data_IF_263940471303
#
_entry.id   IF_263940471303
#
_cell.length_a   1.000
_cell.length_b   1.000
_cell.length_c   1.000
_cell.angle_alpha   90.00
_cell.angle_beta   90.00
_cell.angle_gamma   90.00
#
_symmetry.space_group_name_H-M   'P 1'
#
loop_
_entity.id
_entity.type
_entity.pdbx_description
1 polymer ?
#
# COMPACT_ATOMS: atom_id res chain seq x y z
N UNK A 1 -3.15 10.70 -18.24
CA UNK A 1 -3.88 10.00 -18.21
C UNK A 1 -4.39 9.91 -19.64
N UNK A 2 -4.44 8.20 -19.60
CA UNK A 2 -4.96 7.64 -21.21
C UNK A 2 -3.97 6.69 -21.84
N UNK A 3 -3.17 6.22 -20.61
CA UNK A 3 -1.76 5.41 -21.47
C UNK A 3 -2.48 3.88 -21.77
N UNK A 4 -3.27 3.74 -20.69
CA UNK A 4 -3.93 2.40 -21.38
C UNK A 4 -5.35 2.32 -22.00
N UNK A 5 -5.38 3.73 -22.68
CA UNK A 5 -7.04 4.01 -23.68
C UNK A 5 -7.25 5.02 -22.81
N UNK A 6 -8.27 5.70 -23.65
CA UNK A 6 -9.99 6.29 -22.79
C UNK A 6 -10.38 5.58 -21.83
N UNK A 7 -10.80 6.57 -20.81
CA UNK A 7 -11.24 6.52 -19.27
C UNK A 7 -10.21 6.14 -17.91
N UNK A 8 -8.82 5.97 -18.24
CA UNK A 8 -7.97 5.49 -17.42
C UNK A 8 -7.51 6.39 -17.23
N UNK A 9 -7.97 6.82 -15.78
CA UNK A 9 -7.22 7.66 -14.98
C UNK A 9 -5.95 7.15 -13.52
N UNK A 10 -6.81 5.93 -13.64
CA UNK A 10 -5.37 5.08 -12.87
C UNK A 10 -5.79 3.53 -13.02
N UNK A 11 -4.75 3.13 -12.16
CA UNK A 11 -5.02 1.54 -12.21
C UNK A 11 -5.08 1.10 -11.15
N UNK A 12 -5.72 -0.35 -10.85
CA UNK A 12 -6.17 -0.82 -9.58
C UNK A 12 -5.77 -2.25 -9.74
N UNK A 13 -4.59 -2.93 -8.58
CA UNK A 13 -4.24 -4.65 -8.80
C UNK A 13 -5.60 -4.77 -8.01
N UNK A 14 -6.20 -6.23 -8.74
CA UNK A 14 -7.05 -6.89 -8.40
C UNK A 14 -6.25 -8.02 -6.98
N UNK A 15 -7.75 -8.36 -6.08
CA UNK A 15 -7.71 -9.29 -5.03
C UNK A 15 -6.53 -9.13 -3.73
N UNK A 16 -6.43 -7.38 -3.76
CA UNK A 16 -6.43 -6.83 -2.50
C UNK A 16 -5.20 -5.67 -2.40
N UNK A 17 -5.00 -5.33 -3.99
CA UNK A 17 -4.37 -4.09 -4.57
C UNK A 17 -3.17 -3.91 -3.94
N UNK A 18 -2.39 -2.87 -3.40
CA UNK A 18 -0.87 -3.15 -3.14
C UNK A 18 -0.36 -4.39 -2.55
N UNK A 19 -0.74 -5.44 -1.54
CA UNK A 19 -0.69 -6.30 -0.85
C UNK A 19 -0.31 -7.30 -1.92
N UNK A 20 -0.30 -7.16 -2.97
CA UNK A 20 -0.44 -8.03 -4.06
C UNK A 20 0.94 -7.83 -4.73
N UNK A 21 1.57 -6.37 -4.97
CA UNK A 21 2.50 -5.75 -5.42
C UNK A 21 3.67 -6.41 -4.50
N UNK A 22 3.48 -6.20 -3.64
CA UNK A 22 4.73 -6.60 -2.35
C UNK A 22 4.56 -8.20 -2.75
N UNK A 23 3.54 -9.38 -2.66
CA UNK A 23 3.70 -10.51 -3.00
C UNK A 23 4.54 -10.62 -4.61
N UNK A 24 4.58 -9.86 -5.59
CA UNK A 24 5.08 -9.98 -6.57
C UNK A 24 6.75 -9.84 -6.73
N UNK A 25 6.93 -8.78 -5.97
CA UNK A 25 8.22 -8.37 -5.28
C UNK A 25 8.88 -9.60 -4.82
N UNK A 26 8.69 -10.01 -3.51
CA UNK A 26 8.53 -11.44 -2.70
C UNK A 26 8.71 -12.85 -3.58
N UNK A 27 7.94 -13.02 -4.54
CA UNK A 27 7.94 -14.05 -5.74
C UNK A 27 9.19 -13.81 -6.32
N UNK A 28 9.81 -12.86 -6.99
CA UNK A 28 10.65 -12.56 -7.81
C UNK A 28 11.64 -13.09 -7.00
N UNK A 29 12.20 -12.24 -5.65
CA UNK A 29 13.22 -12.54 -5.27
C UNK A 29 13.61 -13.58 -4.78
N UNK A 30 12.27 -14.49 -4.25
CA UNK A 30 12.34 -16.31 -4.16
C UNK A 30 12.98 -16.86 -5.15
N UNK A 31 12.73 -16.78 -6.73
CA UNK A 31 12.98 -17.53 -7.92
C UNK A 31 14.80 -16.73 -8.39
N UNK A 32 14.91 -15.41 -7.44
CA UNK A 32 15.99 -15.26 -7.40
C UNK A 32 17.09 -16.22 -6.17
N UNK A 33 16.50 -16.64 -5.71
CA UNK A 33 16.86 -17.87 -4.34
C UNK A 33 17.14 -16.96 -3.12
N UNK A 34 16.39 -16.05 -2.54
CA UNK A 34 16.09 -15.52 -1.41
C UNK A 34 14.97 -16.38 -0.30
N UNK A 35 15.03 -16.80 0.75
CA UNK A 35 14.31 -17.19 1.86
C UNK A 35 13.61 -16.69 2.16
N UNK A 36 12.54 -17.20 2.78
CA UNK A 36 10.91 -16.19 3.81
C UNK A 36 10.96 -17.09 4.65
N UNK A 37 10.98 -16.21 5.81
CA UNK A 37 10.43 -16.90 7.02
C UNK A 37 9.51 -15.77 7.89
N UNK A 38 8.22 -16.23 7.59
CA UNK A 38 7.40 -15.58 8.67
C UNK A 38 6.79 -16.58 10.24
N UNK A 39 6.38 -15.50 10.84
CA UNK A 39 5.98 -15.89 12.08
C UNK A 39 7.04 -16.11 12.94
N UNK A 40 8.20 -15.54 12.63
CA UNK A 40 9.62 -15.16 13.23
C UNK A 40 9.95 -13.83 12.88
N UNK A 41 9.93 -13.38 14.70
CA UNK A 41 10.24 -11.73 14.84
C UNK A 41 11.83 -11.45 14.79
N UNK A 42 12.43 -11.05 14.84
CA UNK A 42 13.65 -10.53 15.05
C UNK A 42 13.99 -9.80 16.83
N UNK A 43 14.44 -10.85 17.25
CA UNK A 43 14.32 -10.84 19.08
C UNK A 43 15.74 -9.82 18.93
N UNK A 44 16.53 -9.72 18.57
CA UNK A 44 18.06 -9.15 18.93
C UNK A 44 19.10 -9.03 17.09
N UNK A 45 19.13 -7.45 17.11
CA UNK A 45 20.42 -7.36 16.23
C UNK A 45 21.34 -7.04 16.82
N UNK A 46 22.58 -7.39 16.98
CA UNK A 46 24.01 -6.98 17.31
C UNK A 46 25.00 -6.13 16.04
N UNK A 47 25.81 -5.38 16.06
CA UNK A 47 26.85 -5.59 16.10
C UNK A 47 28.24 -5.61 16.80
N UNK A 48 29.34 -5.86 15.90
CA UNK A 48 30.68 -6.03 16.40
C UNK A 48 31.32 -4.98 16.65
N UNK A 49 31.98 -5.02 17.39
CA UNK A 49 33.14 -3.55 17.50
C UNK A 49 33.85 -3.81 16.54
N UNK A 50 34.47 -5.23 15.84
CA UNK A 50 35.67 -5.15 15.02
C UNK A 50 34.96 -4.57 13.40
N UNK A 51 35.75 -3.76 13.30
CA UNK A 51 35.16 -2.98 11.30
C UNK A 51 34.71 -3.88 10.84
N UNK A 52 34.92 -5.34 10.65
CA UNK A 52 34.71 -6.19 9.30
C UNK A 52 33.83 -7.22 9.98
N UNK A 53 32.95 -7.24 11.43
CA UNK A 53 32.77 -8.24 11.55
C UNK A 53 31.12 -8.70 11.01
N UNK A 54 30.35 -9.77 10.54
CA UNK A 54 28.81 -9.52 10.20
C UNK A 54 28.32 -9.06 11.43
N UNK A 55 27.24 -8.49 11.32
CA UNK A 55 25.97 -8.89 12.40
C UNK A 55 25.15 -9.69 12.35
N UNK A 56 25.10 -9.90 13.99
CA UNK A 56 24.10 -11.30 14.42
C UNK A 56 23.04 -11.04 14.48
N UNK A 57 22.34 -11.43 13.84
CA UNK A 57 20.71 -11.66 14.26
C UNK A 57 20.39 -12.69 14.80
N UNK A 58 19.39 -12.73 15.67
CA UNK A 58 18.81 -13.84 16.65
C UNK A 58 17.19 -13.17 16.54
N UNK A 59 16.56 -14.61 15.97
CA UNK A 59 15.00 -14.69 16.15
C UNK A 59 14.04 -15.37 17.18
N UNK A 60 12.90 -14.72 16.97
CA UNK A 60 12.32 -15.46 17.80
C UNK A 60 11.89 -16.91 17.98
N UNK A 61 12.54 -17.88 16.81
CA UNK A 61 12.72 -19.16 16.85
C UNK A 61 13.74 -19.76 17.50
N UNK A 62 14.36 -18.84 18.02
CA UNK A 62 15.76 -19.38 18.21
C UNK A 62 16.61 -19.78 17.33
N UNK A 63 16.65 -19.31 16.23
CA UNK A 63 17.58 -19.14 15.12
C UNK A 63 18.96 -18.16 14.99
N UNK A 64 20.08 -18.30 14.73
CA UNK A 64 20.55 -17.27 14.60
C UNK A 64 21.50 -17.23 13.34
N UNK A 65 21.41 -16.17 13.06
CA UNK A 65 21.74 -15.95 11.41
C UNK A 65 22.85 -14.35 11.25
N UNK A 66 24.19 -14.65 10.39
CA UNK A 66 24.74 -13.76 10.35
C UNK A 66 24.69 -12.91 9.24
N UNK A 67 24.67 -11.78 8.99
CA UNK A 67 24.42 -10.59 7.83
C UNK A 67 25.59 -9.86 7.60
N UNK A 68 26.28 -9.43 5.93
CA UNK A 68 26.72 -7.93 5.92
C UNK A 68 25.70 -7.23 6.03
N UNK A 69 24.61 -6.76 5.69
CA UNK A 69 23.97 -5.71 5.52
C UNK A 69 22.38 -6.47 6.17
N UNK A 70 21.81 -5.44 7.01
CA UNK A 70 20.82 -5.55 6.78
C UNK A 70 19.83 -4.09 6.57
N UNK A 71 18.32 -4.84 5.57
CA UNK A 71 17.49 -3.75 5.40
C UNK A 71 16.12 -4.19 6.41
N UNK A 72 15.54 -3.31 6.98
CA UNK A 72 14.53 -3.16 8.00
C UNK A 72 13.65 -1.93 8.00
N UNK A 73 12.21 -2.26 7.88
CA UNK A 73 11.07 -1.19 7.95
C UNK A 73 11.12 -0.93 9.99
N UNK A 74 10.56 0.85 10.28
CA UNK A 74 10.33 0.78 11.03
C UNK A 74 9.30 0.28 12.02
N UNK A 75 9.58 -0.08 13.30
CA UNK A 75 9.04 -0.45 13.94
C UNK A 75 7.59 0.34 14.46
N UNK A 76 7.76 1.62 14.87
CA UNK A 76 6.98 2.58 15.63
C UNK A 76 7.16 3.77 14.92
N UNK A 77 6.33 4.70 14.81
CA UNK A 77 5.96 6.41 13.98
C UNK A 77 6.72 6.92 14.76
N UNK A 78 7.32 8.14 14.56
CA UNK A 78 7.82 9.14 15.50
C UNK A 78 6.67 9.50 15.95
N UNK A 79 6.74 10.54 16.97
CA UNK A 79 5.90 11.60 18.02
C UNK A 79 4.86 12.67 17.00
N UNK A 80 6.28 13.08 15.88
CA UNK A 80 5.54 13.93 15.16
C UNK A 80 4.89 13.51 13.56
N UNK A 81 5.09 12.13 13.56
CA UNK A 81 4.53 11.36 12.50
C UNK A 81 2.98 12.14 11.98
N UNK A 82 2.50 12.56 11.18
CA UNK A 82 1.09 12.64 10.38
C UNK A 82 0.20 11.24 10.45
N UNK A 83 -0.50 11.24 11.11
CA UNK A 83 -1.70 10.26 11.31
C UNK A 83 -2.95 10.33 10.58
N UNK A 84 -3.21 9.30 10.00
CA UNK A 84 -4.62 9.43 9.00
C UNK A 84 -5.96 8.19 9.71
N UNK A 85 -6.65 8.82 10.01
CA UNK A 85 -7.82 8.01 10.04
C UNK A 85 -8.82 7.26 9.11
N UNK A 86 -9.20 6.57 9.12
CA UNK A 86 -9.82 5.46 8.36
C UNK A 86 -10.62 4.69 8.59
N UNK A 87 -11.85 4.80 7.84
CA UNK A 87 -13.01 4.03 7.99
C UNK A 87 -13.06 2.83 6.73
N UNK A 88 -13.16 1.48 7.10
CA UNK A 88 -13.27 -0.26 5.90
C UNK A 88 -14.99 -0.39 6.14
N UNK A 89 -15.40 -0.17 5.02
CA UNK A 89 -17.25 -0.87 5.40
C UNK A 89 -17.09 -1.51 4.14
N UNK A 90 -17.94 -2.56 4.83
CA UNK A 90 -18.81 -3.45 3.33
C UNK A 90 -19.85 -3.37 2.98
N UNK A 91 -20.56 -3.52 2.34
CA UNK A 91 -22.13 -2.82 2.35
C UNK A 91 -22.58 -3.93 1.29
N UNK A 92 -24.00 -3.73 0.90
CA UNK A 92 -25.00 -4.78 -0.08
C UNK A 92 -25.44 -3.41 -0.25
N UNK A 93 -25.90 -2.18 -0.21
CA UNK A 93 -26.34 -1.32 -0.77
C UNK A 93 -26.11 -0.65 -1.95
N UNK A 94 -26.59 -0.06 -3.23
CA UNK A 94 -26.23 -0.41 -4.28
C UNK A 94 -25.20 1.26 -4.65
N UNK A 95 -24.09 0.60 -4.80
CA UNK A 95 -23.32 1.48 -5.34
C UNK A 95 -23.22 1.51 -7.30
N UNK A 96 -23.32 0.79 -7.60
CA UNK A 96 -23.74 0.74 -9.64
C UNK A 96 -23.54 1.51 -9.89
N UNK A 97 -24.32 3.60 -9.59
CA UNK A 97 -24.09 4.28 -10.51
C UNK A 97 -22.36 4.93 -10.10
N UNK A 98 -22.00 4.49 -9.44
CA UNK A 98 -20.64 5.66 -8.91
C UNK A 98 -19.54 4.88 -10.28
N UNK A 99 -20.01 3.79 -10.79
CA UNK A 99 -19.39 2.86 -11.52
C UNK A 99 -19.86 3.25 -13.20
N UNK A 100 -20.65 4.04 -13.43
CA UNK A 100 -21.33 4.30 -14.53
C UNK A 100 -20.17 4.79 -15.39
N UNK A 101 -20.11 4.27 -16.80
CA UNK A 101 -19.11 4.61 -17.79
C UNK A 101 -19.02 6.08 -18.37
N UNK A 102 -18.03 6.94 -18.54
CA UNK A 102 -17.83 8.50 -18.62
C UNK A 102 -17.49 8.08 -20.03
N UNK A 103 -17.12 7.83 -20.49
CA UNK A 103 -16.61 7.95 -21.96
C UNK A 103 -16.73 6.60 -22.54
N UNK A 104 -17.52 6.77 -24.16
CA UNK A 104 -17.54 5.78 -24.46
C UNK A 104 -16.53 4.93 -24.86
N UNK A 105 -16.39 3.58 -25.04
CA UNK A 105 -15.49 2.57 -25.41
C UNK A 105 -14.50 2.27 -23.86
N UNK A 106 -14.57 2.95 -23.05
CA UNK A 106 -13.80 2.65 -21.63
C UNK A 106 -14.21 1.37 -21.34
N UNK A 107 -13.62 0.70 -20.62
CA UNK A 107 -14.25 -0.25 -19.48
C UNK A 107 -14.61 0.08 -18.54
N UNK A 108 -15.37 -0.60 -17.78
CA UNK A 108 -16.63 -0.57 -16.28
C UNK A 108 -15.16 -0.18 -15.45
N UNK A 109 -15.69 0.72 -14.67
CA UNK A 109 -14.37 1.02 -13.44
C UNK A 109 -15.05 0.38 -12.59
N UNK A 110 -13.56 -1.07 -12.06
CA UNK A 110 -13.68 -1.53 -10.81
C UNK A 110 -13.70 -0.53 -9.49
N UNK A 111 -13.41 0.68 -9.38
CA UNK A 111 -12.89 1.41 -8.40
C UNK A 111 -13.10 2.59 -9.30
N UNK A 112 -14.10 3.33 -7.64
CA UNK A 112 -14.27 4.89 -8.11
C UNK A 112 -13.99 5.70 -6.42
N UNK A 113 -13.08 6.90 -6.73
CA UNK A 113 -12.89 7.72 -6.27
C UNK A 113 -14.10 8.68 -5.70
N UNK A 114 -14.25 9.41 -4.59
CA UNK A 114 -14.92 10.20 -4.45
C UNK A 114 -14.58 10.99 -3.18
N UNK A 115 -14.51 12.51 -3.77
CA UNK A 115 -13.50 13.12 -2.71
C UNK A 115 -14.71 14.37 -2.07
N UNK A 116 -14.93 14.68 -1.05
CA UNK A 116 -15.70 15.28 -0.38
C UNK A 116 -14.82 16.52 0.02
N UNK A 117 -14.78 17.76 -0.63
CA UNK A 117 -13.72 19.13 -0.59
C UNK A 117 -13.73 19.35 1.04
N UNK A 118 -12.76 20.12 1.88
CA UNK A 118 -12.87 20.90 2.68
C UNK A 118 -13.96 21.68 2.99
N UNK A 119 -14.16 21.58 4.17
CA UNK A 119 -15.86 22.55 4.87
C UNK A 119 -17.24 21.92 4.14
N UNK A 120 -17.36 20.55 3.15
CA UNK A 120 -18.41 20.04 2.66
C UNK A 120 -19.20 18.81 3.88
N UNK A 121 -18.00 18.26 4.91
CA UNK A 121 -18.69 17.42 5.67
C UNK A 121 -18.36 18.26 6.98
N UNK A 122 -19.79 18.31 8.29
CA UNK A 122 -19.44 19.15 9.37
C UNK A 122 -19.54 18.03 10.62
N UNK A 123 -19.22 19.05 11.14
CA UNK A 123 -18.53 18.38 12.80
C UNK A 123 -19.91 18.54 13.52
N UNK A 124 -20.04 17.87 15.07
CA UNK A 124 -21.43 17.97 15.89
C UNK A 124 -21.88 19.36 16.10
N UNK A 125 -20.94 20.72 15.91
CA UNK A 125 -21.34 21.89 16.41
C UNK A 125 -21.81 22.45 14.64
N UNK A 126 -21.92 21.55 13.87
CA UNK A 126 -22.19 22.47 11.87
C UNK A 126 -21.28 23.03 11.62
N UNK A 127 -20.26 22.90 12.10
CA UNK A 127 -19.21 23.74 12.11
C UNK A 127 -18.12 23.01 10.74
N UNK A 128 -17.64 23.34 9.77
CA UNK A 128 -17.15 22.47 8.39
C UNK A 128 -15.99 21.76 9.08
N UNK A 129 -15.72 20.71 8.67
CA UNK A 129 -14.81 20.14 8.55
C UNK A 129 -13.14 20.21 7.99
N UNK A 130 -11.80 20.87 8.65
CA UNK A 130 -11.08 21.66 7.64
C UNK A 130 -10.39 20.78 6.54
N UNK A 131 -10.51 19.40 6.71
CA UNK A 131 -9.56 18.57 6.29
C UNK A 131 -10.74 17.59 4.72
N UNK A 132 -9.97 17.46 3.68
CA UNK A 132 -10.57 16.65 2.78
C UNK A 132 -11.09 15.14 2.80
N UNK A 133 -12.29 14.19 2.85
CA UNK A 133 -12.38 13.41 2.96
C UNK A 133 -12.45 12.55 1.59
N UNK A 134 -11.34 11.30 1.42
CA UNK A 134 -11.66 10.42 0.75
C UNK A 134 -12.44 9.45 0.89
N UNK A 135 -13.35 8.27 -0.56
CA UNK A 135 -13.60 7.57 -0.21
C UNK A 135 -13.24 6.53 -1.66
N UNK A 136 -12.60 5.51 -1.30
CA UNK A 136 -12.85 4.65 -2.37
C UNK A 136 -13.30 3.33 -2.58
N UNK A 137 -14.43 3.21 -3.65
CA UNK A 137 -15.32 2.37 -3.10
C UNK A 137 -15.46 1.47 -4.71
N UNK A 138 -15.05 0.09 -4.05
CA UNK A 138 -14.67 -0.96 -4.57
C UNK A 138 -15.71 -1.94 -5.04
N UNK A 139 -16.18 -2.04 -6.20
CA UNK A 139 -17.10 -3.26 -6.64
C UNK A 139 -16.71 -4.43 -6.28
N UNK A 140 -16.96 -5.37 -6.67
CA UNK A 140 -17.23 -7.28 -6.39
C UNK A 140 -15.99 -7.11 -7.42
N UNK A 141 -15.67 -6.49 -8.72
CA UNK A 141 -14.78 -6.91 -9.93
C UNK A 141 -13.44 -6.35 -9.15
N UNK A 142 -13.11 -5.80 -8.11
CA UNK A 142 -11.65 -6.12 -7.95
C UNK A 142 -11.02 -7.27 -7.16
N UNK A 143 -12.58 -8.59 -6.54
CA UNK A 143 -11.88 -9.62 -6.05
C UNK A 143 -11.83 -8.98 -4.52
N UNK A 144 -12.29 -8.11 -4.44
CA UNK A 144 -11.92 -8.06 -2.48
C UNK A 144 -13.21 -8.15 -1.37
N UNK A 145 -14.81 -8.36 -2.36
CA UNK A 145 -16.01 -8.84 -1.60
C UNK A 145 -16.61 -9.53 -2.68
N UNK A 146 -17.34 -10.98 -1.91
CA UNK A 146 -18.13 -11.35 -3.48
C UNK A 146 -19.32 -10.44 -4.06
N UNK A 147 -19.80 -10.72 -4.53
CA UNK A 147 -20.78 -10.67 -5.62
C UNK A 147 -21.57 -9.92 -5.18
N UNK A 148 -22.22 -8.40 -5.95
CA UNK A 148 -23.48 -7.83 -5.05
C UNK A 148 -23.16 -7.16 -3.64
N UNK A 149 -21.72 -7.15 -3.21
CA UNK A 149 -21.29 -6.18 -2.36
C UNK A 149 -20.22 -5.06 -2.70
N UNK A 150 -19.97 -4.38 -1.75
CA UNK A 150 -18.96 -2.98 -1.67
C UNK A 150 -18.07 -3.17 -0.87
N UNK A 151 -16.74 -2.75 -0.87
CA UNK A 151 -16.04 -2.79 -0.30
C UNK A 151 -15.90 -0.34 -0.39
N UNK A 152 -15.90 0.26 0.44
CA UNK A 152 -15.55 1.25 0.85
C UNK A 152 -14.38 1.71 1.85
N UNK A 153 -13.51 2.16 1.59
CA UNK A 153 -12.38 2.93 2.11
C UNK A 153 -12.41 4.05 2.35
N UNK A 154 -13.14 4.87 3.58
CA UNK A 154 -12.73 6.43 3.64
C UNK A 154 -11.73 6.52 4.57
N UNK A 155 -11.26 7.88 4.39
CA UNK A 155 -10.09 8.52 5.09
C UNK A 155 -9.80 9.59 4.80
N UNK A 156 -9.30 9.97 6.35
CA UNK A 156 -8.83 11.33 6.33
C UNK A 156 -7.77 12.06 7.38
N UNK A 157 -7.29 13.18 7.28
CA UNK A 157 -6.01 13.37 8.19
C UNK A 157 -6.58 13.31 9.65
N UNK A 158 -5.73 12.42 10.77
CA UNK A 158 -6.74 12.62 12.10
C UNK A 158 -7.08 13.58 12.52
N UNK A 159 -8.22 14.08 13.36
CA UNK A 159 -8.72 14.45 14.06
C UNK A 159 -9.36 13.72 15.50
N UNK A 160 -9.71 14.56 16.25
CA UNK A 160 -10.94 13.86 17.43
C UNK A 160 -11.94 13.83 16.92
N UNK A 161 -12.36 14.32 15.86
CA UNK A 161 -13.59 14.51 15.54
C UNK A 161 -13.37 13.46 13.73
N UNK A 162 -12.42 13.02 13.67
CA UNK A 162 -12.21 12.49 12.53
C UNK A 162 -13.15 11.41 12.06
N UNK A 163 -13.43 10.88 13.42
CA UNK A 163 -14.33 9.12 12.95
C UNK A 163 -15.69 9.44 12.68
N UNK A 164 -16.20 10.58 13.68
CA UNK A 164 -17.50 10.89 13.36
C UNK A 164 -17.72 11.31 11.80
N UNK A 165 -16.85 12.44 11.73
CA UNK A 165 -16.53 12.76 10.29
C UNK A 165 -16.52 11.41 9.25
N UNK A 166 -16.17 10.93 9.22
CA UNK A 166 -16.30 9.54 8.23
C UNK A 166 -17.32 8.92 7.74
N UNK A 167 -18.28 8.48 9.28
CA UNK A 167 -19.18 8.09 9.41
C UNK A 167 -20.43 8.97 8.33
N UNK A 168 -20.05 10.51 8.81
CA UNK A 168 -21.22 11.55 8.22
C UNK A 168 -20.94 11.49 6.83
N UNK A 169 -19.71 11.43 6.12
CA UNK A 169 -19.16 10.97 4.84
C UNK A 169 -19.99 10.09 4.32
N UNK A 170 -19.35 8.60 4.69
CA UNK A 170 -20.29 7.59 4.25
C UNK A 170 -21.73 7.86 4.38
N UNK A 171 -22.51 8.36 5.08
CA UNK A 171 -24.03 8.38 5.23
C UNK A 171 -24.58 9.17 4.11
N UNK A 172 -23.43 10.30 3.98
CA UNK A 172 -23.82 11.34 2.91
C UNK A 172 -23.55 10.62 1.14
N UNK A 173 -22.44 9.86 0.96
CA UNK A 173 -22.12 9.35 0.26
C UNK A 173 -23.31 8.51 -0.23
N UNK A 174 -24.04 7.54 0.75
CA UNK A 174 -24.69 6.30 0.53
C UNK A 174 -26.02 7.08 -0.24
N UNK A 175 -26.53 8.15 0.57
CA UNK A 175 -27.75 8.80 0.45
C UNK A 175 -27.85 9.70 -0.92
N UNK A 176 -26.69 10.10 -1.14
CA UNK A 176 -26.36 10.53 -2.79
C UNK A 176 -26.73 9.53 -4.01
N UNK A 177 -26.23 8.36 -3.39
CA UNK A 177 -26.14 7.29 -4.85
C UNK A 177 -27.34 6.85 -4.59
N UNK A 178 -28.11 6.37 -3.33
CA UNK A 178 -29.61 5.29 -3.44
C UNK A 178 -30.77 6.36 -3.39
N UNK A 179 -30.30 7.84 -3.62
CA UNK A 179 -31.38 8.46 -4.16
C UNK A 179 -32.73 8.63 -2.67
N UNK A 180 -31.60 8.43 -1.74
CA UNK A 180 -32.95 8.08 -0.15
C UNK A 180 -33.63 6.83 -0.07
N UNK A 181 -33.41 5.76 -0.90
CA UNK A 181 -34.34 4.72 -1.04
C UNK A 181 -33.26 3.73 -0.40
N UNK A 182 -33.71 2.66 0.09
CA UNK A 182 -32.77 1.59 0.68
C UNK A 182 -31.66 1.50 0.91
N UNK A 183 -31.87 2.11 1.85
CA UNK A 183 -30.11 2.29 2.92
C UNK A 183 -30.30 0.92 3.72
N UNK A 184 -29.01 -0.17 3.40
CA UNK A 184 -28.80 -1.21 3.77
C UNK A 184 -27.88 -1.11 5.01
N UNK A 185 -27.71 -1.53 6.28
CA UNK A 185 -26.70 -1.33 7.02
C UNK A 185 -26.07 -1.91 7.01
N UNK A 186 -24.42 -1.60 7.04
CA UNK A 186 -22.99 -2.21 6.82
C UNK A 186 -23.10 -3.37 7.36
N UNK A 187 -23.28 -4.38 6.29
CA UNK A 187 -22.07 -5.90 7.03
C UNK A 187 -21.51 -5.58 7.76
N UNK A 188 -20.04 -4.78 7.24
CA UNK A 188 -19.41 -4.84 8.83
C UNK A 188 -18.55 -3.43 8.43
N UNK A 189 -18.02 -3.21 9.66
CA UNK A 189 -17.17 -1.67 9.62
C UNK A 189 -16.30 -1.59 10.63
N UNK A 190 -15.29 -1.10 10.34
CA UNK A 190 -13.73 -0.93 11.15
C UNK A 190 -13.77 0.62 10.92
N UNK A 191 -12.56 0.91 11.92
CA UNK A 191 -12.01 2.35 11.90
C UNK A 191 -10.92 2.13 12.72
N UNK A 192 -10.05 2.72 12.25
CA UNK A 192 -8.76 2.48 12.85
C UNK A 192 -7.72 4.00 12.42
N UNK A 193 -6.65 3.92 13.31
CA UNK A 193 -5.67 4.93 12.93
C UNK A 193 -4.60 4.37 12.37
N UNK A 194 -3.68 5.15 11.47
CA UNK A 194 -2.34 4.74 10.82
C UNK A 194 -1.48 6.23 11.04
N UNK A 195 -0.46 5.72 11.58
CA UNK A 195 0.75 6.73 11.21
C UNK A 195 1.69 6.47 10.14
N UNK A 196 1.60 7.59 9.55
CA UNK A 196 2.48 7.52 8.49
C UNK A 196 4.18 7.92 8.29
N UNK A 197 5.12 7.78 7.39
CA UNK A 197 6.49 8.54 7.63
C UNK A 197 6.91 8.92 6.33
N UNK A 198 7.76 9.60 5.86
CA UNK A 198 8.22 10.44 4.53
C UNK A 198 8.55 9.44 3.67
N UNK A 199 8.79 8.57 3.50
CA UNK A 199 8.71 7.27 2.52
C UNK A 199 10.43 7.56 2.83
N UNK A 200 11.40 7.32 3.09
CA UNK A 200 12.53 7.82 3.04
C UNK A 200 13.52 6.30 4.00
N UNK A 201 14.74 6.51 3.67
CA UNK A 201 15.76 5.52 3.83
C UNK A 201 16.74 6.40 4.61
N UNK A 202 17.12 5.48 5.79
CA UNK A 202 18.11 5.88 6.66
C UNK A 202 19.26 5.09 6.46
N UNK A 203 19.88 5.48 6.57
CA UNK A 203 21.74 4.24 6.56
C UNK A 203 22.52 4.53 7.84
N UNK A 204 22.54 3.71 8.42
CA UNK A 204 23.88 3.60 9.79
C UNK A 204 24.51 2.45 9.45
N UNK A 205 25.85 2.68 8.88
CA UNK A 205 26.57 1.68 8.42
C UNK A 205 26.06 0.64 7.95
N UNK A 206 25.87 0.00 7.73
CA UNK A 206 25.46 -1.70 7.67
C UNK A 206 23.87 -1.83 7.96
N UNK A 207 23.29 -0.90 9.09
CA UNK A 207 21.77 -1.20 8.81
C UNK A 207 21.13 0.18 8.06
N UNK A 208 20.07 -0.39 7.16
CA UNK A 208 19.59 0.51 6.38
C UNK A 208 17.56 0.32 7.01
N UNK A 209 17.38 1.63 7.53
CA UNK A 209 15.87 1.15 7.76
C UNK A 209 15.26 2.09 7.05
N UNK A 210 13.84 1.89 6.28
CA UNK A 210 13.18 2.37 5.98
C UNK A 210 11.80 2.82 6.71
N UNK A 211 11.73 4.47 7.07
CA UNK A 211 10.54 5.26 7.75
C UNK A 211 9.38 4.28 7.38
N UNK A 212 8.30 4.63 8.28
CA UNK A 212 6.79 4.20 8.17
C UNK A 212 6.39 4.94 6.46
N UNK A 213 5.65 3.55 5.68
CA UNK A 213 5.03 4.34 4.41
C UNK A 213 4.29 5.75 4.51
N UNK A 214 4.49 6.09 3.54
CA UNK A 214 3.73 7.52 3.25
C UNK A 214 1.77 7.29 2.80
N UNK A 215 0.92 7.75 3.41
CA UNK A 215 -0.62 7.62 4.18
C UNK A 215 -1.20 9.05 2.78
N UNK A 216 -0.34 8.71 1.09
CA UNK A 216 -0.84 8.96 -0.05
C UNK A 216 -2.19 8.08 -0.76
N UNK A 217 -2.77 8.45 -1.07
CA UNK A 217 -4.06 7.79 -2.11
C UNK A 217 -3.65 6.77 -2.91
N UNK A 218 -2.53 7.47 -3.63
CA UNK A 218 -1.89 6.96 -4.79
C UNK A 218 -0.91 6.38 -4.51
N UNK A 219 -0.35 5.40 -5.14
CA UNK A 219 1.19 4.38 -5.44
C UNK A 219 2.02 5.43 -6.69
N UNK A 220 2.50 6.48 -6.52
CA UNK A 220 3.16 6.84 -7.35
C UNK A 220 4.74 6.91 -7.24
N UNK A 221 5.32 6.96 -8.36
CA UNK A 221 6.57 7.03 -8.22
C UNK A 221 7.53 7.26 -7.41
N UNK A 222 7.30 8.32 -6.39
CA UNK A 222 8.23 8.32 -5.59
C UNK A 222 8.91 7.84 -4.35
N UNK A 223 7.25 6.63 -4.58
CA UNK A 223 7.24 5.97 -3.15
C UNK A 223 8.70 4.99 -3.27
N UNK A 224 8.73 4.29 -4.68
CA UNK A 224 10.34 3.41 -5.27
C UNK A 224 11.43 4.50 -4.98
N UNK A 225 11.53 5.80 -4.20
CA UNK A 225 13.01 6.62 -4.63
C UNK A 225 13.65 6.01 -3.15
N UNK A 226 13.23 5.84 -2.37
CA UNK A 226 13.65 5.51 -1.41
C UNK A 226 13.91 3.37 -1.22
N UNK A 227 13.53 2.53 -2.25
CA UNK A 227 13.63 1.46 -2.86
C UNK A 227 15.08 1.36 -3.52
N UNK A 228 15.05 2.39 -4.60
CA UNK A 228 16.29 2.69 -5.07
C UNK A 228 17.59 3.06 -4.61
N UNK A 229 17.30 3.90 -3.55
CA UNK A 229 18.69 4.14 -2.63
C UNK A 229 18.91 2.59 -2.07
N UNK A 230 18.04 2.09 -1.61
CA UNK A 230 17.91 0.36 -0.62
C UNK A 230 18.66 -0.15 -2.13
N UNK A 231 18.03 -0.20 -3.14
CA UNK A 231 19.37 -1.01 -4.01
C UNK A 231 20.53 -0.73 -4.64
N UNK A 232 20.97 0.62 -4.30
CA UNK A 232 22.41 0.98 -4.73
C UNK A 232 22.90 0.26 -4.05
N UNK A 233 22.55 1.22 -2.48
CA UNK A 233 23.59 0.82 -1.01
C UNK A 233 23.64 -1.29 -1.18
N UNK A 234 22.84 -2.09 -1.90
CA UNK A 234 23.15 -3.60 -1.91
C UNK A 234 23.99 -4.10 -2.88
N UNK A 235 24.06 -3.59 -4.09
CA UNK A 235 24.48 -3.41 -4.99
C UNK A 235 25.62 -2.60 -5.54
N UNK A 236 25.94 -2.02 -4.77
CA UNK A 236 27.83 -1.00 -4.89
C UNK A 236 28.73 -2.45 -4.72
N UNK A 237 29.84 -2.69 -5.61
CA UNK A 237 30.62 -3.75 -5.79
C UNK A 237 31.57 -2.68 -5.16
N UNK A 238 32.67 -3.87 -5.02
CA UNK A 238 33.95 -3.14 -4.40
C UNK A 238 34.71 -2.03 -5.49
N UNK A 239 34.63 -1.93 -6.94
CA UNK A 239 34.88 -1.17 -7.62
C UNK A 239 34.04 0.10 -8.39
N UNK A 240 32.92 0.16 -6.83
CA UNK A 240 31.92 1.26 -7.02
C UNK A 240 30.72 1.62 -8.20
N UNK A 241 31.44 0.57 -8.92
CA UNK A 241 29.89 0.72 -10.22
C UNK A 241 28.62 -0.06 -9.48
N UNK A 242 27.57 0.27 -9.63
CA UNK A 242 26.02 -0.04 -9.37
C UNK A 242 25.90 -1.07 -10.47
N UNK A 243 25.21 -1.70 -10.65
CA UNK A 243 24.31 -2.64 -11.32
C UNK A 243 23.21 -1.56 -12.16
N UNK A 244 22.44 -1.80 -12.43
CA UNK A 244 21.35 -0.71 -13.46
C UNK A 244 20.75 -1.85 -12.71
N UNK A 245 19.47 -0.20 -12.37
CA UNK A 245 17.94 -0.68 -11.56
C UNK A 245 16.95 -2.01 -11.85
N UNK A 246 16.81 -2.95 -11.11
CA UNK A 246 16.32 -3.93 -11.39
C UNK A 246 16.48 -4.62 -12.83
N UNK A 247 17.53 -4.76 -13.46
CA UNK A 247 17.84 -5.38 -14.34
C UNK A 247 18.73 -6.60 -13.93
N UNK A 248 17.96 -7.72 -14.35
CA UNK A 248 18.27 -8.80 -13.78
C UNK A 248 18.74 -10.04 -14.99
N UNK A 249 19.82 -10.13 -15.12
CA UNK A 249 20.19 -11.46 -16.54
C UNK A 249 19.14 -12.69 -16.37
N UNK A 250 19.01 -13.18 -17.46
CA UNK A 250 18.18 -14.21 -18.23
C UNK A 250 18.70 -15.65 -17.42
N UNK A 251 18.69 -16.11 -16.43
CA UNK A 251 18.77 -17.39 -15.84
C UNK A 251 18.71 -18.40 -17.07
N UNK A 252 17.69 -18.55 -17.90
CA UNK A 252 17.25 -19.05 -18.89
C UNK A 252 18.69 -18.82 -20.10
N UNK A 253 19.40 -19.92 -19.98
CA UNK A 253 20.27 -20.08 -20.82
C UNK A 253 19.35 -21.17 -21.88
N UNK A 254 18.80 -20.44 -22.43
CA UNK A 254 17.66 -21.54 -23.78
C UNK A 254 18.57 -22.77 -24.46
N UNK A 255 18.59 -23.49 -24.00
CA UNK A 255 19.25 -24.41 -24.56
C UNK A 255 17.74 -24.38 -25.93
N UNK A 256 17.87 -24.20 -27.00
CA UNK A 256 16.90 -23.84 -27.75
C UNK A 256 17.84 -24.98 -28.93
N UNK A 257 17.94 -26.67 -28.33
CA UNK A 257 18.55 -27.72 -29.34
C UNK A 257 17.61 -28.91 -28.96
N UNK A 258 16.75 -28.65 -29.28
CA UNK A 258 15.92 -30.15 -30.21
C UNK A 258 15.28 -29.96 -31.55
N UNK A 259 15.94 -30.47 -32.23
CA UNK A 259 15.13 -30.00 -33.78
C UNK A 259 14.88 -31.92 -33.76
N UNK A 260 13.93 -32.16 -33.53
CA UNK A 260 12.61 -32.97 -33.77
C UNK A 260 12.66 -33.16 -34.87
N UNK A 261 13.00 -33.77 -35.99
CA UNK A 261 12.18 -34.20 -37.17
C UNK A 261 11.47 -35.34 -36.85
#
# INVERSE_FOLDING_TARGET
MGVFGPGFAAVYPKWGGLSEVAQVGCRAAAVGGAIYMLGSGIKNLKRSEQPDAPLELSFMNDIDVKAKLVVQGADAADSSSIRTSRLTVVTKSNLSPVFELLTDGAPTPAVAVVAFPSGTVTIEDETPYEFPVYAMVHSSDTGECPSGQYVIYLSTVYTTSAKSVLEKALSSLIAAVSNGQDVSSPIYQVYYEQSGGSNSLSVDRDIATFSLPSLGLAFDDSILDSVHEAWKLINVDSEGTSADYMQFEDREGGVDDDPFD
#
